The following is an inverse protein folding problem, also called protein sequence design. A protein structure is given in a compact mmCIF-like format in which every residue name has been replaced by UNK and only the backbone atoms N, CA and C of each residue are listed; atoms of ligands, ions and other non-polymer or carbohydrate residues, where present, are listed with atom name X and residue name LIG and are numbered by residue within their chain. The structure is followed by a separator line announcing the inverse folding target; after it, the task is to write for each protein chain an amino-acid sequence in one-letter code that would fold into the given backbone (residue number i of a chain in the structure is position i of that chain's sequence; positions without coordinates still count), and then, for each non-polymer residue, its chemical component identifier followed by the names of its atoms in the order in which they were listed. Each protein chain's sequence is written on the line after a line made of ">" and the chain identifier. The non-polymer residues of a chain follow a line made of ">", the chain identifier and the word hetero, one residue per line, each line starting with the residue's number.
data_IF_746712523273
#
_entry.id   IF_746712523273
#
_cell.length_a   1.000
_cell.length_b   1.000
_cell.length_c   1.000
_cell.angle_alpha   90.00
_cell.angle_beta   90.00
_cell.angle_gamma   90.00
#
_symmetry.space_group_name_H-M   'P 1'
#
loop_
_entity.id
_entity.type
_entity.pdbx_description
1 polymer ?
#
# COMPACT_ATOMS: atom_id res chain seq x y z
N UNK A 1 30.20 19.71 -23.70
CA UNK A 1 30.12 18.58 -23.37
C UNK A 1 29.25 18.93 -21.92
N UNK A 2 28.87 20.13 -21.31
CA UNK A 2 28.10 20.33 -20.36
C UNK A 2 26.44 20.26 -20.56
N UNK A 3 26.21 20.43 -21.41
CA UNK A 3 25.31 21.10 -22.23
C UNK A 3 24.28 19.89 -22.71
N UNK A 4 24.74 18.98 -23.46
CA UNK A 4 23.86 17.32 -23.72
C UNK A 4 24.09 16.49 -22.68
N UNK A 5 24.18 16.74 -21.15
CA UNK A 5 24.24 15.79 -20.32
C UNK A 5 22.91 16.56 -19.48
N UNK A 6 22.69 17.89 -19.38
CA UNK A 6 21.88 18.41 -18.88
C UNK A 6 20.44 17.61 -19.54
N UNK A 7 20.60 18.32 -20.55
CA UNK A 7 19.42 17.91 -21.12
C UNK A 7 18.76 16.61 -21.53
N UNK A 8 19.69 15.50 -21.60
CA UNK A 8 19.29 13.72 -21.33
C UNK A 8 18.68 13.86 -19.49
N UNK A 9 19.75 14.28 -18.84
CA UNK A 9 18.72 14.00 -17.36
C UNK A 9 17.14 14.99 -17.21
N UNK A 10 17.14 16.12 -17.70
CA UNK A 10 15.98 16.20 -18.10
C UNK A 10 14.97 15.88 -18.61
N UNK A 11 15.66 14.92 -19.82
CA UNK A 11 14.63 14.45 -20.70
C UNK A 11 14.31 12.81 -19.83
N UNK A 12 14.97 12.18 -18.51
CA UNK A 12 14.95 11.29 -18.36
C UNK A 12 13.93 11.48 -16.88
N UNK A 13 14.13 12.44 -16.34
CA UNK A 13 13.44 12.60 -15.12
C UNK A 13 11.60 13.24 -15.80
N UNK A 14 11.95 13.95 -16.62
CA UNK A 14 10.36 14.40 -17.47
C UNK A 14 10.02 12.62 -17.65
N UNK A 15 10.47 11.46 -18.43
CA UNK A 15 9.92 10.66 -18.56
C UNK A 15 9.41 9.69 -17.05
N UNK A 16 10.52 9.52 -16.17
CA UNK A 16 9.96 8.84 -14.59
C UNK A 16 8.88 9.33 -14.26
N UNK A 17 8.63 10.87 -14.34
CA UNK A 17 7.25 11.63 -14.20
C UNK A 17 6.08 11.24 -15.02
N UNK A 18 6.40 11.10 -16.09
CA UNK A 18 5.25 10.69 -17.28
C UNK A 18 5.00 9.35 -16.78
N UNK A 19 5.56 8.45 -16.79
CA UNK A 19 5.62 6.87 -16.52
C UNK A 19 4.88 6.86 -15.25
N UNK A 20 5.34 7.87 -13.84
CA UNK A 20 4.79 7.96 -12.65
C UNK A 20 3.49 8.01 -12.77
N UNK A 21 2.98 9.14 -12.99
CA UNK A 21 1.71 9.58 -13.62
C UNK A 21 0.66 8.49 -14.32
N UNK A 22 1.26 7.95 -15.51
CA UNK A 22 0.58 6.82 -15.88
C UNK A 22 0.25 5.81 -15.41
N UNK A 23 0.96 4.85 -14.84
CA UNK A 23 1.12 3.83 -13.97
C UNK A 23 0.06 3.90 -12.68
N UNK A 24 0.56 4.72 -11.79
CA UNK A 24 -0.35 5.25 -10.42
C UNK A 24 -1.85 6.00 -10.65
N UNK A 25 -1.57 6.57 -11.95
CA UNK A 25 -2.71 7.65 -11.86
C UNK A 25 -3.86 6.96 -12.99
N UNK A 26 -3.21 7.25 -14.12
CA UNK A 26 -4.31 6.52 -15.42
C UNK A 26 -4.16 5.15 -15.57
N UNK A 27 -3.43 4.24 -14.58
CA UNK A 27 -3.97 2.47 -14.90
C UNK A 27 -4.62 2.36 -14.08
N UNK A 28 -5.11 3.22 -13.15
CA UNK A 28 -5.89 3.38 -11.29
C UNK A 28 -6.88 3.70 -12.03
N UNK A 29 -7.12 4.96 -12.88
CA UNK A 29 -8.40 5.34 -13.49
C UNK A 29 -8.97 4.21 -14.37
N UNK A 30 -8.33 3.73 -15.26
CA UNK A 30 -8.84 2.87 -16.52
C UNK A 30 -9.07 1.35 -15.55
N UNK A 31 -8.38 1.08 -15.03
CA UNK A 31 -8.95 -0.01 -13.96
C UNK A 31 -10.26 0.58 -13.24
N UNK A 32 -10.58 1.19 -12.56
CA UNK A 32 -11.73 1.79 -12.02
C UNK A 32 -12.69 2.16 -12.91
N UNK A 33 -12.91 2.61 -14.12
CA UNK A 33 -14.02 3.03 -14.70
C UNK A 33 -14.27 1.42 -15.72
N UNK A 34 -13.39 0.69 -16.40
CA UNK A 34 -13.61 -0.10 -17.07
C UNK A 34 -13.67 -1.65 -16.81
N UNK A 35 -13.43 -2.05 -15.17
CA UNK A 35 -13.36 -2.69 -14.19
C UNK A 35 -14.40 -2.78 -12.94
N UNK A 36 -15.20 -1.79 -13.06
CA UNK A 36 -15.85 -1.08 -12.13
C UNK A 36 -16.49 -2.86 -11.32
N UNK A 37 -16.28 -2.97 -9.97
CA UNK A 37 -16.93 -4.03 -9.37
C UNK A 37 -16.09 -5.41 -9.60
N UNK A 38 -14.90 -5.30 -10.34
CA UNK A 38 -14.41 -6.73 -10.94
C UNK A 38 -12.95 -6.56 -9.67
N UNK A 39 -13.21 -8.27 -9.13
CA UNK A 39 -11.86 -8.19 -7.88
C UNK A 39 -10.34 -7.65 -8.12
N UNK A 40 -9.87 -6.83 -7.76
CA UNK A 40 -8.74 -6.68 -7.94
C UNK A 40 -7.19 -7.24 -7.45
N UNK A 41 -7.50 -8.32 -7.24
CA UNK A 41 -6.39 -9.30 -6.85
C UNK A 41 -5.63 -9.75 -7.89
N UNK A 42 -6.14 -9.94 -9.04
CA UNK A 42 -5.81 -10.97 -9.92
C UNK A 42 -4.55 -9.60 -10.86
N UNK A 43 -5.47 -8.76 -11.02
CA UNK A 43 -4.09 -7.43 -11.43
C UNK A 43 -3.35 -7.06 -10.84
N UNK A 44 -3.58 -6.86 -9.63
CA UNK A 44 -2.42 -6.80 -8.04
C UNK A 44 -1.11 -7.97 -8.20
N UNK A 45 -1.88 -9.09 -8.49
CA UNK A 45 -0.76 -10.08 -8.63
C UNK A 45 0.07 -10.19 -9.89
N UNK A 46 -0.52 -9.86 -10.99
CA UNK A 46 0.48 -9.78 -12.40
C UNK A 46 1.36 -8.19 -12.37
N UNK A 47 0.89 -7.25 -11.62
CA UNK A 47 1.85 -5.92 -11.48
C UNK A 47 2.94 -6.34 -10.59
N UNK A 48 2.54 -6.87 -9.33
CA UNK A 48 3.48 -7.53 -9.04
C UNK A 48 4.95 -8.38 -8.97
N UNK A 49 4.23 -9.37 -10.16
CA UNK A 49 5.20 -10.15 -11.20
C UNK A 49 5.90 -8.89 -11.25
N UNK A 50 5.51 -8.26 -12.43
CA UNK A 50 6.04 -7.51 -13.38
C UNK A 50 6.92 -6.21 -12.54
N UNK A 51 6.46 -6.20 -11.07
CA UNK A 51 7.36 -5.40 -10.07
C UNK A 51 8.92 -6.11 -10.13
N UNK A 52 8.40 -7.77 -9.23
CA UNK A 52 9.83 -8.38 -9.39
C UNK A 52 10.48 -9.22 -10.22
N UNK A 53 9.81 -8.95 -11.42
CA UNK A 53 10.78 -8.96 -13.21
C UNK A 53 11.50 -7.62 -13.06
N UNK A 54 10.96 -6.68 -12.82
CA UNK A 54 12.33 -5.26 -13.07
C UNK A 54 13.09 -5.49 -12.04
N UNK A 55 12.84 -5.70 -10.88
CA UNK A 55 13.89 -5.29 -9.60
C UNK A 55 14.60 -6.26 -9.51
N UNK A 56 14.68 -8.08 -9.98
CA UNK A 56 15.63 -8.77 -9.97
C UNK A 56 16.44 -8.67 -10.92
N UNK A 57 16.04 -8.11 -12.19
CA UNK A 57 16.93 -7.52 -13.26
C UNK A 57 17.60 -6.19 -13.10
N UNK A 58 17.29 -5.22 -12.24
CA UNK A 58 17.83 -4.01 -11.46
C UNK A 58 19.23 -4.17 -10.76
N UNK A 59 20.40 -4.52 -11.41
CA UNK A 59 21.86 -4.50 -10.57
C UNK A 59 22.07 -3.70 -9.41
N UNK A 60 21.33 -2.38 -9.55
CA UNK A 60 21.74 -1.69 -7.94
C UNK A 60 20.70 -2.09 -7.30
N UNK A 61 19.75 -2.68 -7.31
CA UNK A 61 18.49 -3.66 -6.25
C UNK A 61 19.07 -4.06 -5.33
N UNK A 62 18.67 -3.91 -4.34
CA UNK A 62 19.50 -4.72 -3.08
C UNK A 62 18.17 -5.94 -2.77
N UNK A 63 18.16 -6.75 -3.09
CA UNK A 63 17.60 -7.92 -3.36
C UNK A 63 17.07 -8.33 -2.01
N UNK A 64 17.86 -8.40 -0.72
CA UNK A 64 17.74 -8.41 0.21
C UNK A 64 16.97 -7.78 1.28
N UNK A 65 16.67 -6.36 0.31
CA UNK A 65 15.38 -5.58 0.84
C UNK A 65 13.97 -6.40 1.12
N UNK A 66 14.13 -7.15 -0.33
CA UNK A 66 12.24 -8.00 -0.09
C UNK A 66 12.06 -9.14 1.23
N UNK A 67 13.03 -9.55 1.41
CA UNK A 67 12.97 -10.27 2.72
C UNK A 67 14.01 -10.32 3.90
N UNK A 68 13.82 -9.30 4.52
CA UNK A 68 14.76 -8.77 5.98
C UNK A 68 14.36 -8.99 7.36
N UNK A 69 14.00 -10.11 7.90
CA UNK A 69 13.32 -10.78 8.97
C UNK A 69 13.79 -10.14 10.15
N UNK A 70 15.06 -9.77 10.54
CA UNK A 70 15.68 -8.96 10.99
C UNK A 70 15.68 -7.92 11.77
N UNK A 71 15.07 -6.89 10.86
CA UNK A 71 14.49 -5.75 10.80
C UNK A 71 13.58 -5.66 11.46
N UNK A 72 12.79 -6.98 11.92
CA UNK A 72 11.30 -6.60 12.50
C UNK A 72 11.32 -6.54 13.58
N UNK A 73 12.06 -7.39 14.38
CA UNK A 73 12.26 -6.77 16.14
C UNK A 73 12.94 -5.73 16.72
N UNK A 74 13.63 -5.23 15.48
CA UNK A 74 14.10 -3.71 15.99
C UNK A 74 12.88 -2.66 15.48
N UNK A 75 12.29 -2.51 14.56
CA UNK A 75 10.93 -1.60 14.46
C UNK A 75 9.45 -1.98 15.56
N UNK A 76 10.07 -3.40 16.08
CA UNK A 76 8.40 -4.03 16.75
C UNK A 76 7.63 -3.24 17.54
N UNK A 77 8.66 -2.43 18.61
CA UNK A 77 8.04 -1.54 19.68
C UNK A 77 7.51 -0.35 19.15
N UNK A 78 7.77 0.10 18.08
CA UNK A 78 7.61 1.61 17.20
C UNK A 78 5.93 1.19 16.79
N UNK A 79 5.92 -0.18 16.24
CA UNK A 79 4.74 -0.55 15.17
C UNK A 79 3.57 -1.53 16.42
N UNK A 80 4.16 -1.66 17.34
CA UNK A 80 3.20 -2.16 18.29
C UNK A 80 2.42 -0.99 18.64
N UNK A 81 3.10 -0.17 19.27
CA UNK A 81 2.70 1.43 19.68
C UNK A 81 1.71 2.42 19.01
N UNK A 82 2.14 2.04 17.76
CA UNK A 82 1.24 3.12 16.48
C UNK A 82 -0.38 2.12 16.31
N UNK A 83 0.31 1.26 16.28
CA UNK A 83 -0.88 0.28 15.91
C UNK A 83 -1.64 -0.08 17.11
N UNK A 84 -1.58 -0.20 18.53
CA UNK A 84 -2.07 -0.07 19.36
C UNK A 84 -3.06 0.94 19.39
N UNK A 85 -2.27 2.92 19.52
CA UNK A 85 -2.94 3.93 18.69
C UNK A 85 -3.87 3.61 18.36
N UNK A 86 -4.07 3.06 16.66
CA UNK A 86 -4.90 3.10 16.11
C UNK A 86 -5.86 2.34 16.62
N UNK A 87 -5.61 0.86 16.75
CA UNK A 87 -6.62 0.29 17.25
C UNK A 87 -7.55 0.55 18.51
N UNK A 88 -6.90 1.33 19.47
CA UNK A 88 -7.84 2.06 20.35
C UNK A 88 -8.92 3.43 19.57
N UNK A 89 -7.96 3.84 19.01
CA UNK A 89 -8.52 4.99 18.09
C UNK A 89 -9.71 4.58 17.08
N UNK A 90 -9.29 3.65 16.53
CA UNK A 90 -10.16 3.21 15.82
C UNK A 90 -11.46 2.79 16.15
N UNK A 91 -11.36 1.51 17.14
CA UNK A 91 -12.37 0.77 17.91
C UNK A 91 -13.54 2.41 18.70
N UNK A 92 -12.86 3.17 19.31
CA UNK A 92 -13.12 4.15 19.74
C UNK A 92 -14.12 5.00 18.59
N UNK A 93 -13.83 5.28 17.97
CA UNK A 93 -14.79 5.93 16.63
C UNK A 93 -15.57 4.69 16.31
N UNK A 94 -15.19 3.79 16.00
CA UNK A 94 -16.08 3.13 15.56
C UNK A 94 -17.13 2.94 16.74
N UNK A 95 -17.55 2.87 17.87
CA UNK A 95 -18.53 2.52 18.93
C UNK A 95 -19.40 4.03 19.19
N UNK A 96 -18.54 5.09 19.09
CA UNK A 96 -19.27 6.39 18.86
C UNK A 96 -19.70 6.58 18.12
N UNK A 97 -20.14 6.24 16.41
CA UNK A 97 -20.21 6.60 15.25
C UNK A 97 -21.05 5.44 14.24
N UNK A 98 -20.54 4.23 14.76
CA UNK A 98 -21.15 3.23 13.67
C UNK A 98 -21.09 1.87 14.43
N UNK A 99 -21.64 2.09 16.16
CA UNK A 99 -21.52 0.56 17.16
C UNK A 99 -21.86 -0.53 16.61
N UNK A 100 -23.16 -0.47 15.56
CA UNK A 100 -23.60 -1.83 14.34
C UNK A 100 -22.66 -2.57 14.17
N UNK A 101 -21.38 -1.81 13.73
CA UNK A 101 -20.06 -2.46 12.73
C UNK A 101 -19.36 -2.57 13.64
N UNK A 102 -19.14 -2.65 14.50
CA UNK A 102 -18.14 -2.92 15.81
C UNK A 102 -18.17 -4.54 16.35
N UNK A 103 -17.48 -5.23 15.32
CA UNK A 103 -16.74 -6.73 15.52
C UNK A 103 -18.21 -7.33 14.57
N UNK A 104 -18.40 -6.38 12.96
CA UNK A 104 -19.78 -7.29 12.35
C UNK A 104 -18.92 -8.14 11.87
N UNK A 105 -17.68 -8.32 10.77
CA UNK A 105 -17.18 -9.37 9.96
C UNK A 105 -16.96 -10.48 10.70
N UNK A 106 -16.25 -10.49 11.74
CA UNK A 106 -15.99 -11.87 12.38
C UNK A 106 -17.41 -12.42 13.43
N UNK A 107 -18.31 -11.22 13.77
CA UNK A 107 -19.83 -12.01 14.03
C UNK A 107 -20.42 -12.33 12.94
N UNK A 108 -20.45 -11.97 11.84
CA UNK A 108 -21.40 -12.26 10.87
C UNK A 108 -21.03 -12.94 10.09
N UNK A 109 -19.74 -13.08 9.42
CA UNK A 109 -18.90 -14.35 8.71
C UNK A 109 -17.39 -14.49 8.99
N UNK A 110 -17.68 -15.39 10.17
CA UNK A 110 -16.39 -15.81 10.89
C UNK A 110 -14.90 -16.67 10.48
N UNK A 111 -16.19 -17.24 9.21
CA UNK A 111 -14.68 -17.85 8.45
C UNK A 111 -14.12 -17.89 7.21
N UNK A 112 -15.70 -16.88 6.94
CA UNK A 112 -14.62 -15.89 5.69
C UNK A 112 -13.56 -14.89 6.17
N UNK A 113 -13.86 -13.94 7.36
CA UNK A 113 -13.22 -13.31 8.15
C UNK A 113 -11.46 -13.92 8.57
N UNK A 114 -11.81 -15.38 8.71
CA UNK A 114 -10.30 -16.30 9.21
C UNK A 114 -9.42 -16.93 8.11
N UNK A 115 -9.95 -16.76 6.70
CA UNK A 115 -9.84 -17.10 5.97
C UNK A 115 -8.72 -15.63 5.37
N UNK A 116 -9.45 -14.55 5.35
CA UNK A 116 -8.86 -13.27 4.97
C UNK A 116 -7.73 -12.85 6.11
N UNK A 117 -7.58 -13.11 7.23
CA UNK A 117 -6.83 -13.15 8.62
C UNK A 117 -5.60 -13.62 7.72
N UNK A 118 -5.49 -15.24 7.13
CA UNK A 118 -4.38 -15.96 6.52
C UNK A 118 -4.27 -15.51 5.65
N UNK A 119 -5.20 -14.96 3.97
CA UNK A 119 -4.62 -14.60 2.89
C UNK A 119 -4.18 -13.07 2.50
N UNK A 120 -5.35 -12.80 2.86
CA UNK A 120 -4.94 -11.09 2.58
C UNK A 120 -3.35 -10.40 3.03
N UNK A 121 -2.71 -11.00 3.59
CA UNK A 121 -1.19 -10.36 3.87
C UNK A 121 -0.57 -11.14 3.03
N UNK A 122 -0.51 -12.50 2.47
CA UNK A 122 0.19 -12.69 1.14
C UNK A 122 -0.42 -12.55 -0.30
N UNK A 123 -1.72 -12.59 -0.53
CA UNK A 123 -2.14 -12.23 -1.87
C UNK A 123 -2.47 -10.53 -2.22
N UNK A 124 -2.34 -9.94 -0.92
CA UNK A 124 -2.98 -8.64 -1.21
C UNK A 124 -1.72 -7.75 -0.79
N UNK A 125 -2.18 -8.12 0.60
CA UNK A 125 -0.62 -6.66 1.40
C UNK A 125 0.78 -6.84 0.62
N UNK A 126 1.55 -8.18 0.79
CA UNK A 126 3.02 -8.63 -0.13
C UNK A 126 3.33 -7.95 -1.31
N UNK A 127 2.05 -8.04 -2.60
CA UNK A 127 2.06 -7.52 -4.01
C UNK A 127 1.96 -6.04 -3.67
N UNK A 128 1.02 -5.71 -2.75
CA UNK A 128 0.95 -4.23 -2.72
C UNK A 128 2.43 -3.14 -1.96
N UNK A 129 2.94 -3.33 -1.62
CA UNK A 129 3.93 -2.90 -0.61
C UNK A 129 5.69 -3.29 -1.83
N UNK A 130 5.32 -4.66 -2.17
CA UNK A 130 6.33 -4.79 -3.54
C UNK A 130 6.22 -3.81 -4.56
N UNK A 131 4.92 -3.16 -5.20
CA UNK A 131 4.45 -2.12 -5.87
C UNK A 131 4.94 -0.90 -5.81
N UNK A 132 4.21 -0.35 -4.29
CA UNK A 132 4.00 0.95 -3.99
C UNK A 132 5.52 1.61 -2.97
N UNK A 133 6.69 0.36 -2.69
CA UNK A 133 7.56 0.58 -2.31
C UNK A 133 8.36 -0.04 -2.76
N UNK A 134 9.07 -1.40 -2.71
CA UNK A 134 10.32 -1.81 -3.61
C UNK A 134 10.19 -1.42 -5.18
N UNK A 135 9.15 -1.72 -5.78
CA UNK A 135 9.46 -1.13 -6.94
C UNK A 135 9.64 0.26 -7.21
N UNK A 136 8.56 1.07 -6.76
CA UNK A 136 8.46 2.77 -6.49
C UNK A 136 10.08 3.28 -6.16
N UNK A 137 10.08 2.77 -5.00
CA UNK A 137 11.62 3.78 -4.41
C UNK A 137 12.80 3.38 -5.16
N UNK A 138 12.45 2.04 -5.65
CA UNK A 138 14.08 2.02 -6.45
C UNK A 138 14.09 2.65 -7.95
N UNK A 139 12.83 2.46 -8.44
CA UNK A 139 12.31 3.24 -10.21
C UNK A 139 12.23 4.63 -10.29
N UNK A 140 11.54 5.59 -9.30
CA UNK A 140 11.67 6.68 -9.12
C UNK A 140 12.30 7.54 -8.33
N UNK A 141 13.07 6.85 -7.59
CA UNK A 141 14.40 7.36 -6.76
C UNK A 141 15.28 9.05 -7.57
N UNK A 142 15.35 8.94 -8.79
CA UNK A 142 15.96 9.89 -9.58
C UNK A 142 15.10 11.08 -9.66
N UNK A 143 13.55 11.15 -8.94
CA UNK A 143 12.40 12.50 -9.39
C UNK A 143 12.16 12.76 -7.88
N UNK A 144 11.83 11.35 -7.21
CA UNK A 144 11.39 11.71 -5.79
C UNK A 144 12.81 11.59 -3.99
N UNK A 145 13.82 11.31 -4.96
CA UNK A 145 15.02 11.34 -3.84
C UNK A 145 14.25 9.98 -2.98
N UNK A 146 15.22 10.15 -1.80
CA UNK A 146 14.91 9.32 -0.90
C UNK A 146 14.42 9.59 0.64
N UNK A 147 14.22 10.83 0.41
CA UNK A 147 13.70 11.52 1.52
C UNK A 147 12.08 11.25 1.54
N UNK A 148 11.39 12.77 1.90
CA UNK A 148 10.17 12.85 2.37
C UNK A 148 9.86 12.74 0.96
N UNK A 149 10.11 13.26 -0.27
CA UNK A 149 9.15 12.88 -1.51
C UNK A 149 8.78 11.92 -2.02
N UNK A 150 9.96 11.23 -1.35
CA UNK A 150 9.21 9.77 -1.80
C UNK A 150 8.57 8.91 -1.23
N UNK A 151 8.77 9.41 0.17
CA UNK A 151 6.97 8.84 1.11
C UNK A 151 5.93 9.56 0.38
N UNK A 152 5.62 10.96 0.41
CA UNK A 152 4.76 11.59 -0.31
C UNK A 152 4.25 11.02 -1.35
N UNK A 153 5.03 11.14 -2.54
CA UNK A 153 4.63 9.73 -3.58
C UNK A 153 3.85 8.44 -3.58
N UNK A 154 4.51 8.00 -2.44
CA UNK A 154 4.38 6.81 -2.52
C UNK A 154 3.35 6.79 -1.60
N UNK A 155 2.64 7.38 -0.62
CA UNK A 155 1.68 7.21 0.16
C UNK A 155 0.52 8.16 -0.82
N UNK A 156 0.81 8.80 -1.50
CA UNK A 156 -0.26 9.47 -2.55
C UNK A 156 -0.96 8.23 -3.63
N UNK A 157 0.16 7.69 -4.86
CA UNK A 157 -0.06 6.59 -5.63
C UNK A 157 -1.02 5.48 -4.62
N UNK A 158 -0.40 5.10 -3.58
CA UNK A 158 -1.18 4.01 -2.50
C UNK A 158 -2.74 4.37 -2.25
N UNK A 159 -3.46 5.53 -2.14
CA UNK A 159 -4.20 5.86 -1.20
C UNK A 159 -5.35 6.00 -2.42
N UNK A 160 -4.35 6.56 -3.98
CA UNK A 160 -5.63 7.01 -5.02
C UNK A 160 -5.30 5.41 -6.00
N UNK A 161 -5.15 4.15 -5.52
CA UNK A 161 -5.26 3.35 -5.71
C UNK A 161 -6.83 2.69 -5.13
N UNK A 162 -6.88 2.76 -3.92
CA UNK A 162 -7.94 2.24 -2.99
C UNK A 162 -9.40 3.36 -3.91
N UNK A 163 -9.73 4.42 -4.63
CA UNK A 163 -10.59 4.88 -5.13
C UNK A 163 -11.41 3.53 -5.67
N UNK A 164 -10.72 2.93 -6.12
CA UNK A 164 -11.37 1.24 -6.74
C UNK A 164 -12.14 1.05 -5.84
N UNK A 165 -12.34 1.16 -4.79
CA UNK A 165 -13.46 1.15 -3.64
C UNK A 165 -14.40 1.99 -4.06
N UNK A 166 -14.58 3.32 -4.26
CA UNK A 166 -15.53 3.96 -4.35
C UNK A 166 -16.30 4.51 -3.15
N UNK A 167 -15.26 4.28 -2.33
CA UNK A 167 -15.02 5.19 -0.79
C UNK A 167 -14.13 6.20 -0.27
N UNK A 168 -14.19 7.37 -0.60
CA UNK A 168 -13.35 8.88 0.14
C UNK A 168 -12.31 8.30 1.58
N UNK A 169 -13.07 7.40 2.30
CA UNK A 169 -12.67 7.30 3.32
C UNK A 169 -11.39 6.36 3.17
N UNK A 170 -11.69 5.56 2.50
CA UNK A 170 -10.39 4.10 2.01
C UNK A 170 -9.39 4.86 1.39
N UNK A 171 -9.15 6.17 0.67
CA UNK A 171 -8.29 6.77 0.11
C UNK A 171 -7.76 7.68 1.32
N UNK A 172 -8.28 7.96 2.11
CA UNK A 172 -7.38 9.25 3.10
C UNK A 172 -6.97 7.98 4.09
N UNK A 173 -7.82 6.73 4.36
CA UNK A 173 -6.85 5.98 5.80
C UNK A 173 -6.20 5.01 4.96
N UNK A 174 -5.69 4.78 3.78
CA UNK A 174 -4.59 4.27 3.03
C UNK A 174 -3.60 5.47 2.19
N UNK A 175 -4.26 6.68 2.41
CA UNK A 175 -2.75 7.60 2.24
C UNK A 175 -1.98 7.70 3.27
N UNK A 176 -2.86 7.45 4.85
CA UNK A 176 -2.53 7.79 5.93
C UNK A 176 -1.42 6.48 6.17
N UNK A 177 -2.45 5.48 6.13
CA UNK A 177 -1.77 4.24 6.16
C UNK A 177 0.10 4.26 5.08
N UNK A 178 -0.28 4.65 4.15
CA UNK A 178 0.78 4.60 2.80
C UNK A 178 1.70 5.46 3.43
N UNK A 179 1.87 6.87 4.25
CA UNK A 179 2.90 7.15 4.86
C UNK A 179 3.41 6.70 5.81
N UNK A 180 2.75 6.04 6.44
CA UNK A 180 2.95 4.84 7.71
C UNK A 180 4.28 3.68 7.14
N UNK A 181 3.64 3.32 5.92
CA UNK A 181 4.32 2.47 5.14
C UNK A 181 5.40 2.93 4.55
N UNK A 182 5.48 4.01 3.96
CA UNK A 182 6.89 4.16 3.21
C UNK A 182 7.90 4.82 3.83
N UNK A 183 7.53 5.16 5.58
CA UNK A 183 8.32 5.93 5.95
C UNK A 183 9.18 5.02 6.78
N UNK A 184 8.05 3.22 7.27
CA UNK A 184 8.79 2.34 7.55
C UNK A 184 9.67 1.81 6.60
N UNK A 185 9.53 1.48 5.43
CA UNK A 185 10.10 1.13 4.54
C UNK A 185 11.91 1.68 4.26
N UNK A 186 11.59 2.93 3.92
CA UNK A 186 13.14 3.47 4.00
C UNK A 186 13.77 3.56 4.97
N UNK A 187 13.16 3.73 6.25
CA UNK A 187 14.04 3.12 7.52
C UNK A 187 14.26 1.74 7.98
N UNK A 188 14.08 0.76 7.26
CA UNK A 188 13.85 -0.49 7.84
C UNK A 188 14.48 -1.22 6.60
N UNK A 189 14.52 -0.67 5.44
CA UNK A 189 14.95 -0.98 4.03
C UNK A 189 14.28 -2.68 4.25
N UNK A 190 13.37 -3.13 4.65
CA UNK A 190 12.84 -4.19 4.46
C UNK A 190 11.28 -4.54 4.06
N UNK A 191 10.98 -5.01 3.27
CA UNK A 191 9.70 -5.22 2.31
C UNK A 191 8.80 -6.05 3.09
N UNK A 192 9.62 -7.12 4.19
CA UNK A 192 9.28 -8.27 4.78
C UNK A 192 8.39 -7.09 6.16
N UNK A 193 8.85 -6.34 6.71
CA UNK A 193 9.19 -5.80 8.07
C UNK A 193 7.54 -4.46 7.72
N UNK A 194 7.89 -3.89 6.59
CA UNK A 194 6.58 -3.47 6.11
C UNK A 194 5.30 -3.93 5.43
N UNK A 195 5.11 -5.28 5.05
CA UNK A 195 4.06 -5.51 4.99
C UNK A 195 3.93 -6.52 6.09
N UNK A 196 4.29 -6.36 7.29
CA UNK A 196 3.71 -6.99 8.27
C UNK A 196 3.20 -6.17 8.96
N UNK A 197 3.68 -4.78 9.35
CA UNK A 197 2.83 -3.52 9.14
C UNK A 197 1.96 -2.98 8.91
N UNK A 198 1.41 -3.31 7.53
CA UNK A 198 0.58 -3.27 6.78
C UNK A 198 -0.45 -4.12 7.28
N UNK A 199 -0.15 -5.64 7.26
CA UNK A 199 -1.63 -6.43 7.38
C UNK A 199 -1.35 -5.90 8.61
N UNK A 200 -1.17 -6.16 10.05
CA UNK A 200 -1.46 -5.94 11.07
C UNK A 200 -2.39 -4.88 11.23
N UNK A 201 -2.57 -3.47 9.92
CA UNK A 201 -3.26 -2.34 10.06
C UNK A 201 -4.71 -3.10 8.88
N UNK A 202 -4.19 -3.16 7.69
CA UNK A 202 -5.56 -4.09 7.49
C UNK A 202 -6.56 -5.38 8.20
N UNK A 203 -5.47 -6.16 8.96
CA UNK A 203 -6.70 -7.34 9.57
C UNK A 203 -7.05 -6.32 11.10
N UNK A 204 -6.84 -4.77 11.51
CA UNK A 204 -7.28 -4.28 12.60
C UNK A 204 -8.71 -3.95 11.62
N UNK A 205 -8.55 -3.04 10.40
CA UNK A 205 -9.39 -2.39 9.75
C UNK A 205 -10.99 -3.71 9.51
N UNK A 206 -10.31 -4.85 8.94
CA UNK A 206 -11.31 -5.99 9.04
C UNK A 206 -11.80 -6.40 10.02
N UNK A 207 -11.62 -6.20 11.42
CA UNK A 207 -11.65 -6.69 13.07
C UNK A 207 -12.79 -5.89 13.44
N UNK A 208 -12.10 -4.56 13.44
CA UNK A 208 -13.12 -3.36 13.80
C UNK A 208 -14.09 -2.94 13.74
N UNK A 209 -14.62 -3.24 12.45
CA UNK A 209 -15.49 -2.49 11.38
C UNK A 209 -15.33 -1.75 10.11
N UNK A 210 -14.19 -1.36 10.16
CA UNK A 210 -14.05 -0.56 9.24
C UNK A 210 -13.63 -0.86 7.62
N UNK A 211 -13.72 -2.47 7.78
CA UNK A 211 -13.05 -3.25 6.53
C UNK A 211 -14.18 -2.93 5.58
N UNK A 212 -15.75 -2.43 5.81
CA UNK A 212 -16.64 -2.39 5.39
C UNK A 212 -16.52 -0.97 4.04
N UNK A 213 -15.49 -0.43 4.64
CA UNK A 213 -14.84 0.78 3.42
C UNK A 213 -13.85 0.50 2.60
N UNK A 214 -13.40 -1.02 2.23
CA UNK A 214 -12.30 -1.75 1.85
C UNK A 214 -12.87 -2.82 0.93
N UNK A 215 -14.21 -3.15 0.92
CA UNK A 215 -15.14 -3.86 -0.13
C UNK A 215 -15.50 -3.42 -0.92
N UNK A 216 -15.90 -3.31 -2.55
CA UNK A 216 -16.79 -3.22 -3.34
C UNK A 216 -18.23 -3.45 -3.03
N UNK A 217 -18.82 -2.68 -2.99
CA UNK A 217 -20.24 -2.44 -2.87
C UNK A 217 -20.97 -2.89 -1.23
N UNK A 218 -20.43 -1.83 -0.65
CA UNK A 218 -21.33 -1.68 0.50
C UNK A 218 -22.35 -0.28 -0.07
N UNK A 219 -23.06 -0.70 -1.13
CA UNK A 219 -24.11 0.56 -1.21
C UNK A 219 -25.29 -0.09 -0.30
N UNK A 220 -25.44 0.48 0.87
CA UNK A 220 -26.63 0.70 1.74
C UNK A 220 -27.66 0.46 0.72
N UNK A 221 -28.31 -1.06 0.46
CA UNK A 221 -29.77 -0.82 0.06
C UNK A 221 -30.33 -1.17 1.01
#
# INVERSE_FOLDING_TARGET
>A
MSGETLSTDRLRKAYLGAEYAVIFFGVVIAYTVLFTGSNPIPVLVVLALAAVLYLLRSPAFDRGSLWRPGRLCAELPSIAFLWFVTAVGSTVVILFTTPELFLGFPRTEPVVWGFVMVLYPVLSVYPQELIFRAFMFQRYQPIFGDGIGMITASAAAFGFVHIAFGNWVSVVLSAAGGWIFASRYRRSRSLFTVSVEHALYGMLMFTVGLGIYFYHGASVS
#
